data_IF_375748240286
#
_entry.id   IF_375748240286
#
_cell.length_a   1.000
_cell.length_b   1.000
_cell.length_c   1.000
_cell.angle_alpha   90.00
_cell.angle_beta   90.00
_cell.angle_gamma   90.00
#
_symmetry.space_group_name_H-M   'P 1'
#
loop_
_entity.id
_entity.type
_entity.pdbx_description
1 polymer ?
#
# COMPACT_ATOMS: atom_id res chain seq x y z
N UNK A 1 -12.97 11.68 0.80
CA UNK A 1 -12.77 12.45 -1.18
C UNK A 1 -13.91 11.75 -1.79
N UNK A 2 -14.40 12.68 -2.51
CA UNK A 2 -15.40 12.06 -3.09
C UNK A 2 -15.45 12.40 -4.87
N UNK A 3 -15.71 11.22 -5.23
CA UNK A 3 -15.22 10.87 -6.68
C UNK A 3 -16.52 10.60 -8.14
N UNK A 4 -16.78 11.56 -8.86
CA UNK A 4 -17.84 11.56 -9.64
C UNK A 4 -17.33 11.54 -11.10
N UNK A 5 -18.37 10.10 -11.35
CA UNK A 5 -18.01 9.45 -12.60
C UNK A 5 -19.09 9.82 -13.66
N UNK A 6 -19.26 11.14 -14.44
CA UNK A 6 -19.43 11.81 -15.31
C UNK A 6 -19.25 10.74 -17.22
N UNK A 7 -20.48 10.16 -17.62
CA UNK A 7 -20.45 10.03 -18.69
C UNK A 7 -20.41 8.66 -18.80
N UNK A 8 -20.45 7.70 -18.21
CA UNK A 8 -21.11 6.36 -18.16
C UNK A 8 -22.20 6.16 -18.97
N UNK A 9 -21.71 5.26 -19.88
CA UNK A 9 -22.76 4.48 -20.70
C UNK A 9 -24.08 4.30 -20.37
N UNK A 10 -25.40 4.37 -21.23
CA UNK A 10 -26.32 4.44 -20.23
C UNK A 10 -26.66 2.80 -20.31
N UNK A 11 -26.06 1.71 -21.39
CA UNK A 11 -26.35 0.24 -20.86
C UNK A 11 -25.61 0.28 -19.91
N UNK A 12 -24.01 0.34 -19.97
CA UNK A 12 -23.24 0.20 -18.52
C UNK A 12 -24.27 0.12 -17.44
N UNK A 13 -24.61 1.66 -17.16
CA UNK A 13 -25.11 1.92 -15.83
C UNK A 13 -25.87 1.31 -15.57
N UNK A 14 -26.92 0.48 -16.51
CA UNK A 14 -27.98 -0.48 -16.17
C UNK A 14 -27.87 -1.81 -15.70
N UNK A 15 -26.57 -2.64 -16.61
CA UNK A 15 -25.96 -3.61 -16.45
C UNK A 15 -25.47 -3.63 -14.42
N UNK A 16 -24.59 -2.63 -14.29
CA UNK A 16 -24.26 -2.12 -13.02
C UNK A 16 -25.24 -2.18 -11.96
N UNK A 17 -26.74 -1.81 -11.99
CA UNK A 17 -27.44 -1.99 -11.07
C UNK A 17 -28.36 -3.06 -11.21
N UNK A 18 -28.64 -3.54 -12.57
CA UNK A 18 -28.63 -5.14 -12.28
C UNK A 18 -28.11 -5.98 -11.15
N UNK A 19 -26.62 -5.93 -11.45
CA UNK A 19 -25.66 -6.58 -10.99
C UNK A 19 -26.21 -6.47 -9.41
N UNK A 20 -25.75 -5.40 -9.28
CA UNK A 20 -25.89 -4.98 -7.60
C UNK A 20 -27.03 -5.43 -6.88
N UNK A 21 -28.34 -5.63 -7.68
CA UNK A 21 -29.48 -6.32 -7.23
C UNK A 21 -29.41 -7.31 -7.19
N UNK A 22 -28.77 -8.31 -7.96
CA UNK A 22 -28.77 -9.42 -8.34
C UNK A 22 -27.77 -9.96 -7.15
N UNK A 23 -26.76 -9.19 -6.75
CA UNK A 23 -26.14 -9.23 -5.45
C UNK A 23 -26.62 -8.65 -3.99
N UNK A 24 -27.69 -8.32 -4.44
CA UNK A 24 -28.50 -7.66 -2.82
C UNK A 24 -27.56 -6.45 -2.00
N UNK A 25 -26.70 -5.77 -3.36
CA UNK A 25 -26.17 -4.65 -3.13
C UNK A 25 -26.21 -3.32 -3.43
N UNK A 26 -26.04 -2.52 -2.65
CA UNK A 26 -25.88 -0.53 -3.64
C UNK A 26 -25.16 -0.63 -4.74
N UNK A 27 -25.61 0.70 -6.19
CA UNK A 27 -24.65 0.48 -6.98
C UNK A 27 -23.35 0.73 -6.58
N UNK A 28 -23.51 1.86 -5.61
CA UNK A 28 -21.78 2.00 -5.39
C UNK A 28 -20.93 1.11 -4.76
N UNK A 29 -21.50 0.30 -4.10
CA UNK A 29 -20.59 -0.75 -3.17
C UNK A 29 -20.15 -1.93 -4.31
N UNK A 30 -21.14 -1.85 -5.66
CA UNK A 30 -20.44 -3.35 -6.33
C UNK A 30 -19.82 -2.34 -7.58
N UNK A 31 -19.97 -0.95 -7.56
CA UNK A 31 -19.02 -0.29 -8.27
C UNK A 31 -17.54 -0.12 -7.85
N UNK A 32 -17.72 0.20 -6.45
CA UNK A 32 -16.53 0.21 -5.83
C UNK A 32 -15.56 -1.36 -5.42
N UNK A 33 -16.46 -2.23 -5.73
CA UNK A 33 -15.73 -3.80 -5.85
C UNK A 33 -15.35 -4.11 -6.82
N UNK A 34 -15.81 -3.20 -8.14
CA UNK A 34 -15.13 -3.98 -9.73
C UNK A 34 -14.23 -3.11 -10.08
N UNK A 35 -14.54 -1.24 -9.37
CA UNK A 35 -12.75 -0.64 -9.32
C UNK A 35 -11.77 -1.37 -8.47
N UNK A 36 -12.02 -1.62 -7.34
CA UNK A 36 -10.59 -2.74 -6.41
C UNK A 36 -10.12 -3.68 -6.94
N UNK A 37 -11.33 -4.49 -7.50
CA UNK A 37 -11.02 -5.64 -8.55
C UNK A 37 -10.03 -5.39 -9.92
N UNK A 38 -10.38 -4.72 -10.76
CA UNK A 38 -9.50 -3.80 -11.49
C UNK A 38 -8.02 -3.35 -11.18
N UNK A 39 -7.93 -2.50 -10.23
CA UNK A 39 -6.99 -2.33 -9.59
C UNK A 39 -6.18 -3.37 -8.93
N UNK A 40 -6.49 -4.34 -8.45
CA UNK A 40 -6.06 -5.77 -7.53
C UNK A 40 -5.81 -6.59 -8.51
N UNK A 41 -6.30 -6.60 -9.89
CA UNK A 41 -6.00 -7.76 -11.13
C UNK A 41 -4.87 -6.78 -11.33
N UNK A 42 -4.77 -5.85 -12.02
CA UNK A 42 -3.83 -4.68 -12.53
C UNK A 42 -1.85 -5.42 -11.64
N UNK A 43 -3.23 -5.54 -9.69
CA UNK A 43 -2.05 -5.63 -8.91
C UNK A 43 -1.60 -6.93 -8.97
N UNK A 44 -2.03 -7.77 -8.84
CA UNK A 44 -2.11 -9.46 -9.60
C UNK A 44 -0.99 -9.48 -10.34
N UNK A 45 -0.72 -8.88 -11.63
CA UNK A 45 -0.20 -9.18 -12.50
C UNK A 45 1.17 -8.12 -12.36
N UNK A 46 1.36 -7.09 -11.62
CA UNK A 46 2.35 -6.06 -11.59
C UNK A 46 3.17 -7.15 -10.18
N UNK A 47 2.27 -7.82 -9.62
CA UNK A 47 3.22 -8.64 -8.08
C UNK A 47 3.31 -9.51 -8.50
N UNK A 48 3.05 -10.34 -9.94
CA UNK A 48 3.46 -11.51 -10.08
C UNK A 48 5.45 -11.52 -10.63
N UNK A 49 5.74 -10.34 -10.23
CA UNK A 49 7.12 -10.40 -10.55
C UNK A 49 8.40 -9.62 -10.18
N UNK A 50 7.59 -9.30 -8.68
CA UNK A 50 8.45 -8.83 -7.52
C UNK A 50 8.12 -10.35 -6.58
N UNK A 51 9.47 -11.39 -6.86
CA UNK A 51 9.48 -12.65 -6.13
C UNK A 51 10.14 -11.91 -5.11
N UNK A 52 9.39 -12.21 -3.64
CA UNK A 52 9.28 -11.55 -2.49
C UNK A 52 11.16 -12.19 -1.87
N UNK A 53 12.24 -11.57 -1.95
CA UNK A 53 13.02 -11.64 -1.44
C UNK A 53 13.17 -12.57 -0.16
N UNK A 54 13.81 -13.93 -0.23
CA UNK A 54 13.52 -14.68 0.88
C UNK A 54 14.58 -13.66 2.15
N UNK A 55 13.89 -13.74 3.06
CA UNK A 55 14.44 -12.96 4.62
C UNK A 55 15.98 -12.99 4.70
N UNK A 56 16.12 -14.34 4.57
CA UNK A 56 17.83 -15.00 4.71
C UNK A 56 18.60 -13.92 3.55
N UNK A 57 18.12 -14.06 2.22
CA UNK A 57 18.55 -13.08 1.57
C UNK A 57 18.67 -11.20 1.92
N UNK A 58 17.00 -11.16 2.07
CA UNK A 58 17.33 -9.18 2.59
C UNK A 58 18.27 -8.94 3.92
N UNK A 59 18.26 -10.07 4.71
CA UNK A 59 19.58 -10.12 6.12
C UNK A 59 20.45 -9.99 5.52
N UNK A 60 21.16 -10.73 4.63
CA UNK A 60 22.45 -10.81 4.24
C UNK A 60 22.56 -9.65 3.58
N UNK A 61 21.98 -8.82 2.84
CA UNK A 61 22.12 -7.56 1.98
C UNK A 61 22.40 -6.45 2.96
N UNK A 62 21.12 -6.06 3.87
CA UNK A 62 21.26 -5.14 4.75
C UNK A 62 22.53 -5.60 5.67
N UNK A 63 22.93 -6.96 5.86
CA UNK A 63 24.19 -6.67 7.03
C UNK A 63 25.27 -6.41 6.15
N UNK A 64 25.82 -6.73 5.04
CA UNK A 64 26.81 -5.92 3.96
C UNK A 64 26.74 -4.58 3.89
N UNK A 65 26.21 -4.51 3.91
CA UNK A 65 25.62 -2.65 3.91
C UNK A 65 26.07 -2.04 5.35
N UNK A 66 25.58 -2.61 5.90
CA UNK A 66 25.74 -2.14 7.69
C UNK A 66 27.56 -2.38 7.39
N UNK A 67 28.29 -3.29 7.17
CA UNK A 67 29.80 -3.82 6.72
C UNK A 67 30.31 -2.55 6.08
N UNK A 68 29.80 -2.36 5.08
CA UNK A 68 30.72 -1.32 4.03
C UNK A 68 30.56 0.32 4.58
N UNK A 69 29.84 0.47 5.23
CA UNK A 69 29.13 1.66 6.05
C UNK A 69 30.28 1.69 7.62
N UNK A 70 30.91 0.93 7.86
CA UNK A 70 31.98 0.52 9.21
C UNK A 70 31.05 0.23 10.44
N UNK A 71 29.38 -0.23 10.46
CA UNK A 71 28.77 -0.51 11.29
C UNK A 71 29.80 -2.26 11.65
N UNK A 72 30.16 -2.17 12.33
CA UNK A 72 31.13 -3.55 12.79
C UNK A 72 30.42 -4.11 13.59
N UNK A 73 30.34 -3.30 14.93
CA UNK A 73 30.31 -3.46 16.26
C UNK A 73 28.60 -3.78 16.57
N UNK A 74 28.13 -4.54 17.31
CA UNK A 74 26.69 -4.81 17.73
C UNK A 74 25.92 -3.97 18.19
N UNK A 75 26.78 -2.51 19.19
CA UNK A 75 26.30 -1.49 19.51
C UNK A 75 26.13 -0.55 18.58
N UNK A 76 26.91 -0.67 17.48
CA UNK A 76 26.69 0.78 16.71
C UNK A 76 25.45 -0.06 16.06
N UNK A 77 25.34 -0.88 15.78
CA UNK A 77 23.97 -1.67 14.85
C UNK A 77 22.75 -1.28 15.79
N UNK A 78 22.64 -1.35 17.24
CA UNK A 78 21.68 -1.12 18.54
C UNK A 78 21.49 0.65 17.91
N UNK A 79 22.34 1.38 18.59
CA UNK A 79 22.23 2.62 17.88
C UNK A 79 21.36 3.30 17.07
N UNK A 80 22.51 2.50 15.98
CA UNK A 80 21.53 2.78 14.24
C UNK A 80 19.98 2.38 14.22
N UNK A 81 19.60 1.24 15.06
CA UNK A 81 18.38 1.09 15.02
C UNK A 81 17.42 2.12 16.21
N UNK A 82 18.64 2.39 16.66
CA UNK A 82 17.59 3.33 18.41
C UNK A 82 17.13 4.69 17.44
N UNK A 83 18.11 5.11 16.32
CA UNK A 83 17.80 6.06 15.57
C UNK A 83 17.07 6.19 14.52
N UNK A 84 16.81 5.05 13.87
CA UNK A 84 15.60 4.78 12.96
C UNK A 84 14.31 4.76 13.29
N UNK A 85 14.36 3.89 14.80
CA UNK A 85 13.08 4.01 15.27
C UNK A 85 12.51 5.87 16.13
N UNK A 86 13.53 6.48 16.18
CA UNK A 86 13.06 7.37 16.28
C UNK A 86 13.20 8.42 15.37
N UNK A 87 13.25 8.77 14.36
CA UNK A 87 13.21 9.23 13.15
C UNK A 87 11.42 8.75 12.67
N UNK A 88 11.49 7.51 12.43
CA UNK A 88 9.53 6.77 12.19
C UNK A 88 9.15 7.20 13.01
N UNK A 89 9.21 7.41 14.40
CA UNK A 89 8.18 8.10 15.57
C UNK A 89 8.28 9.63 15.12
N UNK A 90 8.80 10.54 14.72
CA UNK A 90 8.96 12.22 14.46
C UNK A 90 8.17 11.79 12.78
N UNK A 91 7.85 10.94 12.32
CA UNK A 91 7.29 11.22 10.92
C UNK A 91 5.66 10.46 11.09
N UNK A 92 5.87 9.81 11.81
CA UNK A 92 4.42 9.29 12.13
C UNK A 92 3.28 10.49 13.01
N UNK A 93 4.49 11.23 13.76
CA UNK A 93 3.78 12.50 14.29
C UNK A 93 3.38 13.50 13.47
N UNK A 94 4.93 13.65 12.66
CA UNK A 94 4.22 14.83 11.78
C UNK A 94 3.19 14.29 10.72
N UNK A 95 2.43 13.45 10.19
CA UNK A 95 1.35 13.00 9.38
C UNK A 95 0.42 13.42 10.68
N UNK A 96 0.54 12.67 11.43
CA UNK A 96 -0.83 13.00 12.58
C UNK A 96 -0.91 14.45 12.55
N UNK A 97 -0.13 15.16 12.65
CA UNK A 97 -0.68 16.63 12.95
C UNK A 97 -0.90 17.12 10.99
N UNK A 98 -0.35 16.75 9.98
CA UNK A 98 -1.59 17.14 9.02
C UNK A 98 -2.20 16.64 8.76
N UNK A 99 -2.57 15.57 9.11
CA UNK A 99 -4.13 14.89 9.08
C UNK A 99 -5.16 15.83 9.77
N UNK A 100 -4.67 16.57 11.42
CA UNK A 100 -5.38 17.43 12.06
C UNK A 100 -5.81 18.77 11.50
N UNK A 101 -4.47 19.10 10.86
CA UNK A 101 -5.04 20.19 10.20
C UNK A 101 -5.86 20.52 8.66
N UNK A 102 -6.62 19.70 8.19
CA UNK A 102 -7.05 19.38 7.08
C UNK A 102 -8.92 19.48 7.52
#
# INVERSE_FOLDING_TARGET
>A
MKIILDNLEPNLVENLRYQAEQHGRTLETELKLILTQAVTKNLQENFQEQTLIPLEILAAQVKESLDNQGYHSHEQIIDLVQDVKREMAEEHLLKAQHDNEL
#
